data_IF_159566745608
#
_entry.id   IF_159566745608
#
_cell.length_a   1.000
_cell.length_b   1.000
_cell.length_c   1.000
_cell.angle_alpha   90.00
_cell.angle_beta   90.00
_cell.angle_gamma   90.00
#
_symmetry.space_group_name_H-M   'P 1'
#
loop_
_entity.id
_entity.type
_entity.pdbx_description
1 polymer ?
#
# COMPACT_ATOMS: atom_id res chain seq x y z
N UNK A 1 -10.66 -23.91 -101.75
CA UNK A 1 -10.48 -24.03 -100.15
C UNK A 1 -8.82 -24.57 -99.70
N UNK A 2 -7.96 -24.17 -99.74
CA UNK A 2 -6.83 -24.60 -98.85
C UNK A 2 -6.26 -23.58 -98.01
N UNK A 3 -6.67 -22.35 -98.89
CA UNK A 3 -5.84 -21.16 -97.62
C UNK A 3 -6.77 -20.27 -96.60
N UNK A 4 -7.94 -20.69 -96.47
CA UNK A 4 -9.53 -20.27 -95.25
C UNK A 4 -8.89 -21.50 -94.33
N UNK A 5 -9.07 -22.67 -94.49
CA UNK A 5 -8.45 -23.44 -93.72
C UNK A 5 -6.80 -23.90 -92.51
N UNK A 6 -6.11 -23.00 -93.16
CA UNK A 6 -4.93 -22.84 -93.05
C UNK A 6 -5.36 -21.53 -91.97
N UNK A 7 -4.98 -20.06 -92.36
CA UNK A 7 -6.16 -19.64 -91.83
C UNK A 7 -6.73 -20.24 -90.11
N UNK A 8 -7.92 -20.65 -90.21
CA UNK A 8 -8.87 -21.03 -89.31
C UNK A 8 -7.78 -22.04 -88.25
N UNK A 9 -6.77 -22.75 -88.46
CA UNK A 9 -5.91 -23.49 -88.12
C UNK A 9 -5.13 -22.94 -87.62
N UNK A 10 -4.29 -21.74 -87.45
CA UNK A 10 -3.45 -20.96 -86.86
C UNK A 10 -4.35 -19.56 -85.91
N UNK A 11 -5.45 -19.74 -86.13
CA UNK A 11 -6.52 -18.85 -85.46
C UNK A 11 -6.61 -19.53 -84.21
N UNK A 12 -7.11 -20.87 -84.58
CA UNK A 12 -7.17 -21.58 -83.10
C UNK A 12 -6.12 -22.70 -82.50
N UNK A 13 -4.95 -22.59 -83.23
CA UNK A 13 -3.69 -22.91 -82.50
C UNK A 13 -3.15 -21.59 -81.72
N UNK A 14 -3.04 -20.46 -81.94
CA UNK A 14 -3.24 -19.29 -81.40
C UNK A 14 -3.77 -18.95 -80.29
N UNK A 15 -5.24 -19.53 -80.58
CA UNK A 15 -5.92 -19.47 -79.69
C UNK A 15 -6.01 -20.25 -78.30
N UNK A 16 -5.46 -21.50 -78.83
CA UNK A 16 -5.18 -22.65 -77.82
C UNK A 16 -3.87 -22.41 -76.77
N UNK A 17 -3.15 -21.74 -77.63
CA UNK A 17 -1.44 -21.13 -76.75
C UNK A 17 -2.29 -19.82 -76.05
N UNK A 18 -3.10 -19.17 -76.14
CA UNK A 18 -3.30 -17.95 -75.30
C UNK A 18 -4.35 -18.83 -73.82
N UNK A 19 -5.11 -19.91 -74.16
CA UNK A 19 -5.60 -20.23 -73.15
C UNK A 19 -5.09 -20.97 -72.44
N UNK A 20 -4.06 -21.61 -72.87
CA UNK A 20 -3.00 -22.56 -72.13
C UNK A 20 -1.97 -22.10 -71.27
N UNK A 21 -1.75 -20.91 -71.66
CA UNK A 21 -0.61 -19.84 -70.85
C UNK A 21 -0.98 -20.08 -69.41
N UNK A 22 0.83 -20.92 -68.76
CA UNK A 22 0.41 -21.35 -67.22
C UNK A 22 0.16 -19.56 -66.88
N UNK A 23 -1.05 -19.67 -65.79
CA UNK A 23 -1.33 -18.47 -64.78
C UNK A 23 -0.32 -18.43 -64.44
N UNK A 24 0.46 -18.13 -64.16
CA UNK A 24 1.50 -17.30 -63.53
C UNK A 24 0.82 -16.93 -62.07
N UNK A 25 0.66 -18.51 -60.80
CA UNK A 25 0.27 -17.82 -59.36
C UNK A 25 1.09 -16.95 -59.38
N UNK A 26 0.27 -15.64 -58.73
CA UNK A 26 1.12 -14.68 -57.81
C UNK A 26 1.92 -15.26 -56.88
N UNK A 27 2.86 -15.15 -56.99
CA UNK A 27 3.87 -16.48 -55.42
C UNK A 27 3.53 -15.40 -54.60
N UNK A 28 2.42 -16.24 -53.49
CA UNK A 28 1.49 -15.38 -52.45
C UNK A 28 3.05 -15.71 -51.85
N UNK A 29 3.20 -14.47 -51.13
CA UNK A 29 4.59 -14.30 -50.54
C UNK A 29 3.48 -13.79 -48.73
N UNK A 30 3.56 -15.31 -47.95
CA UNK A 30 2.51 -15.08 -46.92
C UNK A 30 3.04 -14.14 -45.53
N UNK A 31 4.54 -13.37 -45.67
CA UNK A 31 5.13 -12.84 -45.34
C UNK A 31 5.29 -11.23 -45.71
N UNK A 32 4.88 -11.13 -46.99
CA UNK A 32 4.41 -9.93 -47.50
C UNK A 32 2.96 -9.24 -47.30
N UNK A 33 1.89 -10.40 -47.32
CA UNK A 33 0.61 -10.32 -47.13
C UNK A 33 0.20 -10.18 -45.62
N UNK A 34 1.45 -10.59 -44.87
CA UNK A 34 0.80 -10.54 -43.27
C UNK A 34 0.77 -9.15 -42.53
N UNK A 35 0.10 -9.28 -42.21
CA UNK A 35 -0.28 -7.65 -41.17
C UNK A 35 0.78 -7.78 -40.49
N UNK A 36 1.55 -6.31 -40.93
CA UNK A 36 2.59 -5.72 -40.01
C UNK A 36 2.31 -5.30 -38.91
N UNK A 37 2.81 -5.45 -37.72
CA UNK A 37 2.67 -5.01 -36.34
C UNK A 37 2.70 -3.01 -36.75
N UNK A 38 3.00 -2.55 -37.37
CA UNK A 38 2.80 -1.05 -37.69
C UNK A 38 1.09 -1.00 -38.28
N UNK A 39 1.13 -1.50 -39.34
CA UNK A 39 -0.35 -1.87 -40.26
C UNK A 39 -1.30 -1.82 -39.06
N UNK A 40 -1.53 -3.15 -38.26
CA UNK A 40 -2.10 -3.48 -37.29
C UNK A 40 -2.59 -2.26 -36.20
N UNK A 41 -1.23 -1.59 -36.17
CA UNK A 41 -1.38 -0.48 -35.00
C UNK A 41 -1.60 0.86 -35.63
N UNK A 42 -2.12 1.18 -37.13
CA UNK A 42 -2.08 2.06 -37.80
C UNK A 42 -4.06 1.59 -38.07
N UNK A 43 -3.78 0.42 -38.11
CA UNK A 43 -5.37 0.08 -38.38
C UNK A 43 -6.84 -0.05 -36.90
N UNK A 44 -5.40 -0.33 -36.06
CA UNK A 44 -6.00 0.01 -34.57
C UNK A 44 -6.21 1.28 -33.92
N UNK A 45 -5.52 2.62 -34.43
CA UNK A 45 -4.98 3.97 -34.79
C UNK A 45 -6.54 4.81 -34.28
N UNK A 46 -7.28 4.22 -33.07
CA UNK A 46 -8.75 4.51 -32.91
C UNK A 46 -8.60 4.91 -31.47
N UNK A 47 -8.61 5.93 -30.88
CA UNK A 47 -8.84 5.87 -29.06
C UNK A 47 -9.68 4.89 -28.41
N UNK A 48 -10.55 4.25 -29.17
CA UNK A 48 -11.61 2.97 -28.95
C UNK A 48 -11.11 1.66 -28.01
N UNK A 49 -11.95 1.20 -27.53
CA UNK A 49 -11.56 -0.46 -27.12
C UNK A 49 -11.47 -1.67 -28.14
N UNK A 50 -10.17 -2.05 -28.77
CA UNK A 50 -9.81 -2.84 -29.49
C UNK A 50 -10.61 -3.98 -29.09
N UNK A 51 -11.74 -4.73 -29.46
CA UNK A 51 -11.89 -6.43 -29.23
C UNK A 51 -11.97 -7.28 -29.78
N UNK A 52 -11.55 -8.31 -29.72
CA UNK A 52 -11.67 -9.83 -30.44
C UNK A 52 -12.34 -11.22 -29.82
N UNK A 53 -12.59 -12.35 -30.80
CA UNK A 53 -13.12 -13.63 -29.71
C UNK A 53 -12.09 -14.19 -29.07
N UNK A 54 -12.77 -14.38 -27.94
CA UNK A 54 -11.68 -15.65 -27.37
C UNK A 54 -12.34 -16.81 -26.85
N UNK A 55 -12.15 -18.21 -26.99
CA UNK A 55 -12.58 -19.41 -26.85
C UNK A 55 -12.58 -19.72 -24.91
N UNK A 56 -12.10 -18.79 -24.26
CA UNK A 56 -12.26 -19.10 -23.09
C UNK A 56 -13.31 -18.47 -22.31
N UNK A 57 -13.93 -18.96 -21.32
CA UNK A 57 -14.02 -18.66 -20.22
C UNK A 57 -14.22 -17.37 -19.83
N UNK A 58 -12.72 -16.60 -19.66
CA UNK A 58 -12.75 -15.34 -19.51
C UNK A 58 -12.80 -14.56 -21.22
N UNK A 59 -14.07 -13.83 -21.31
CA UNK A 59 -14.34 -13.17 -22.47
C UNK A 59 -13.22 -11.60 -22.36
N UNK A 60 -13.42 -11.62 -21.27
CA UNK A 60 -12.53 -9.95 -20.98
C UNK A 60 -11.11 -10.02 -21.74
N UNK A 61 -10.28 -11.51 -21.56
CA UNK A 61 -9.06 -11.67 -22.59
C UNK A 61 -9.37 -11.51 -24.26
N UNK A 62 -10.07 -10.95 -24.79
CA UNK A 62 -10.38 -10.60 -25.85
C UNK A 62 -10.11 -9.00 -26.29
N UNK A 63 -9.93 -8.45 -25.03
CA UNK A 63 -9.58 -6.77 -25.54
C UNK A 63 -8.46 -7.14 -25.44
N UNK A 64 -7.83 -6.37 -26.63
CA UNK A 64 -6.34 -6.09 -27.17
C UNK A 64 -6.10 -4.90 -26.92
N UNK A 65 -6.72 -3.59 -26.96
CA UNK A 65 -6.21 -2.49 -26.48
C UNK A 65 -7.24 -1.86 -25.78
N UNK A 66 -7.10 -1.65 -24.90
CA UNK A 66 -7.56 -0.74 -23.79
C UNK A 66 -7.08 0.33 -23.60
N UNK A 67 -7.86 1.20 -23.83
CA UNK A 67 -7.29 3.64 -23.65
C UNK A 67 -7.25 2.91 -22.76
N UNK A 68 -7.88 3.26 -21.69
CA UNK A 68 -7.87 3.34 -20.17
C UNK A 68 -6.90 2.71 -19.42
N UNK A 69 -6.42 1.77 -20.25
CA UNK A 69 -4.89 1.44 -19.47
C UNK A 69 -3.46 2.35 -20.13
N UNK A 70 -3.54 3.27 -20.85
CA UNK A 70 -2.55 4.32 -21.12
C UNK A 70 -2.54 5.27 -19.80
N UNK A 71 -3.95 5.60 -19.83
CA UNK A 71 -4.06 7.10 -18.52
C UNK A 71 -3.69 6.25 -17.51
N UNK A 72 -4.35 5.17 -16.78
CA UNK A 72 -4.01 4.42 -15.55
C UNK A 72 -2.16 3.94 -15.76
N UNK A 73 -1.64 3.87 -16.46
CA UNK A 73 -0.49 3.25 -16.78
C UNK A 73 0.63 5.06 -16.49
N UNK A 74 0.40 6.19 -17.01
CA UNK A 74 0.55 7.33 -16.61
C UNK A 74 0.27 7.69 -15.20
N UNK A 75 -1.10 7.31 -14.64
CA UNK A 75 -1.50 8.16 -13.50
C UNK A 75 -0.50 7.51 -12.42
N UNK A 76 0.05 6.10 -12.44
CA UNK A 76 0.93 4.92 -11.22
C UNK A 76 1.68 5.46 -11.98
N UNK A 77 2.65 5.70 -12.75
CA UNK A 77 3.96 5.58 -13.08
C UNK A 77 4.40 6.64 -12.81
N UNK A 78 3.95 7.70 -12.93
CA UNK A 78 4.29 9.31 -12.51
C UNK A 78 3.65 9.85 -11.25
N UNK A 79 2.19 9.88 -10.43
CA UNK A 79 1.94 10.72 -9.92
C UNK A 79 1.84 10.11 -8.92
N UNK A 80 1.25 8.38 -8.84
CA UNK A 80 1.50 7.39 -7.53
C UNK A 80 2.72 7.14 -7.15
N UNK A 81 3.72 7.09 -7.97
CA UNK A 81 4.56 6.89 -7.39
C UNK A 81 5.89 8.05 -6.85
N UNK A 82 5.50 9.24 -7.61
CA UNK A 82 6.18 10.25 -7.03
C UNK A 82 5.50 10.33 -5.48
N UNK A 83 4.09 10.34 -5.39
CA UNK A 83 3.17 10.71 -3.58
C UNK A 83 4.01 9.83 -3.02
N UNK A 84 4.21 8.33 -3.25
CA UNK A 84 4.28 7.59 -2.20
C UNK A 84 6.24 8.14 -2.12
N UNK A 85 7.04 8.48 -3.11
CA UNK A 85 8.20 8.68 -2.73
C UNK A 85 8.23 9.70 -1.71
N UNK A 86 7.40 10.75 -2.07
CA UNK A 86 7.42 11.72 -0.93
C UNK A 86 6.30 12.04 0.41
N UNK A 87 5.93 10.60 0.22
CA UNK A 87 5.04 10.48 1.54
C UNK A 87 5.87 9.40 2.79
N UNK A 88 6.96 8.98 2.10
CA UNK A 88 8.04 7.97 2.53
C UNK A 88 9.09 8.43 3.20
N UNK A 89 9.58 9.41 2.43
CA UNK A 89 11.40 9.24 2.52
C UNK A 89 10.80 11.53 2.34
N UNK A 90 10.13 11.87 2.46
CA UNK A 90 9.80 13.13 2.47
C UNK A 90 9.37 13.04 4.18
N UNK A 91 8.41 12.40 4.81
CA UNK A 91 8.43 11.94 6.07
C UNK A 91 9.90 11.60 6.95
N UNK A 92 10.66 10.23 6.45
CA UNK A 92 11.90 10.04 7.09
C UNK A 92 12.70 11.26 7.14
N UNK A 93 12.91 12.00 6.50
CA UNK A 93 13.58 13.62 5.65
C UNK A 93 13.26 14.15 6.89
N UNK A 94 11.89 14.78 6.55
CA UNK A 94 11.53 15.66 7.87
C UNK A 94 11.27 15.61 9.38
N UNK A 95 11.33 14.23 9.50
CA UNK A 95 11.70 13.68 11.22
C UNK A 95 12.97 13.92 11.26
N UNK A 96 13.82 13.37 10.73
CA UNK A 96 15.37 13.90 10.60
C UNK A 96 15.88 15.13 11.02
N UNK A 97 15.58 16.04 9.99
CA UNK A 97 15.55 17.29 10.51
C UNK A 97 14.90 17.80 11.45
N UNK A 98 13.49 17.63 11.92
CA UNK A 98 13.09 17.53 13.38
C UNK A 98 13.86 17.31 14.50
N UNK A 99 14.72 15.90 14.15
CA UNK A 99 15.01 15.47 15.51
C UNK A 99 16.70 16.26 15.49
N UNK A 100 17.94 16.62 14.49
CA UNK A 100 18.56 17.25 14.55
C UNK A 100 18.18 18.87 14.94
N UNK A 101 16.77 19.56 14.82
CA UNK A 101 16.65 20.74 15.76
C UNK A 101 16.35 20.85 16.61
N UNK A 102 15.73 19.73 17.15
CA UNK A 102 14.62 19.55 18.58
C UNK A 102 15.45 18.96 19.48
N UNK A 103 15.81 17.42 18.91
CA UNK A 103 16.58 16.58 19.90
C UNK A 103 15.27 15.44 20.32
N UNK A 104 16.23 14.74 21.44
CA UNK A 104 15.05 14.11 21.98
C UNK A 104 14.39 14.65 22.85
N UNK A 105 12.68 14.05 22.98
CA UNK A 105 11.75 14.56 24.17
C UNK A 105 12.12 13.78 25.71
N UNK A 106 13.44 14.16 26.78
CA UNK A 106 13.45 13.89 27.89
C UNK A 106 12.21 13.89 28.64
N UNK A 107 12.25 13.05 29.60
CA UNK A 107 11.13 13.82 31.13
C UNK A 107 11.76 14.77 31.92
N UNK A 108 10.60 15.65 32.28
CA UNK A 108 11.54 17.14 32.81
C UNK A 108 11.76 16.63 34.05
N UNK A 109 11.43 15.95 34.82
CA UNK A 109 11.37 15.57 36.07
C UNK A 109 12.79 14.62 36.56
N UNK A 110 13.21 13.84 35.21
CA UNK A 110 14.03 12.88 35.07
C UNK A 110 13.04 11.75 35.54
N UNK A 111 13.51 10.40 35.18
CA UNK A 111 13.30 8.62 35.62
C UNK A 111 13.43 8.44 37.08
N UNK A 112 12.07 8.14 37.54
CA UNK A 112 11.77 8.20 38.97
C UNK A 112 12.49 6.27 39.21
N UNK A 113 12.56 5.67 38.24
CA UNK A 113 12.73 4.33 38.14
C UNK A 113 12.04 3.00 39.03
N UNK A 114 10.94 3.64 39.13
CA UNK A 114 9.40 3.12 39.46
C UNK A 114 8.67 3.34 38.42
N UNK A 115 8.30 1.96 37.82
CA UNK A 115 7.31 1.63 37.00
C UNK A 115 5.89 1.11 37.10
N UNK A 116 4.43 1.46 36.49
CA UNK A 116 3.40 1.11 36.25
C UNK A 116 3.29 0.45 35.06
N UNK A 117 2.24 -0.28 35.10
CA UNK A 117 1.66 -1.00 34.18
C UNK A 117 0.58 -0.28 33.18
N UNK A 118 1.44 -0.25 32.07
CA UNK A 118 0.57 0.33 30.72
C UNK A 118 0.07 -0.33 30.06
N UNK A 119 0.22 -1.70 29.73
CA UNK A 119 -0.17 -2.60 28.73
C UNK A 119 0.24 -3.76 28.75
N UNK A 120 -1.02 -4.59 28.58
CA UNK A 120 -0.66 -5.94 28.82
C UNK A 120 -0.12 -6.63 27.49
N UNK A 121 -0.11 -8.66 28.38
CA UNK A 121 0.52 -8.78 26.89
C UNK A 121 0.02 -9.07 25.94
N UNK A 122 -1.36 -9.88 26.02
CA UNK A 122 -2.22 -9.06 25.20
C UNK A 122 -2.35 -8.03 24.06
N UNK A 123 -2.31 -7.52 25.08
CA UNK A 123 -2.40 -5.64 24.07
C UNK A 123 -1.02 -5.44 23.26
N UNK A 124 -0.07 -5.97 23.91
CA UNK A 124 1.65 -6.16 23.27
C UNK A 124 1.60 -6.94 22.16
N UNK A 125 0.81 -8.34 22.33
CA UNK A 125 1.66 -9.01 21.21
C UNK A 125 0.26 -8.58 20.07
N UNK A 126 -1.03 -8.28 20.29
CA UNK A 126 -1.51 -7.57 19.21
C UNK A 126 -0.51 -6.70 18.27
N UNK A 127 -0.41 -5.67 19.09
CA UNK A 127 0.62 -4.57 18.57
C UNK A 127 1.91 -4.63 17.86
N UNK A 128 2.36 -5.44 18.30
CA UNK A 128 3.62 -6.01 17.89
C UNK A 128 3.39 -6.78 16.36
N UNK A 129 2.51 -7.82 16.10
CA UNK A 129 1.79 -8.85 15.33
C UNK A 129 1.64 -8.35 13.95
N UNK A 130 0.77 -6.49 14.38
CA UNK A 130 0.27 -5.52 13.26
C UNK A 130 1.42 -5.04 13.45
N UNK A 131 2.33 -4.58 13.80
CA UNK A 131 3.59 -3.50 13.98
C UNK A 131 4.85 -4.82 12.73
N UNK A 132 5.19 -5.66 13.09
CA UNK A 132 6.06 -6.01 12.35
C UNK A 132 4.81 -6.84 10.85
N UNK A 133 3.67 -7.17 11.10
CA UNK A 133 3.02 -7.81 9.57
C UNK A 133 2.84 -6.53 8.82
N UNK A 134 2.53 -5.18 9.06
CA UNK A 134 2.76 -3.81 8.56
C UNK A 134 4.56 -3.10 8.25
N UNK A 135 4.94 -3.53 8.45
CA UNK A 135 6.30 -2.85 8.23
C UNK A 135 6.97 -3.94 7.01
N UNK A 136 6.50 -5.30 7.14
CA UNK A 136 6.87 -6.17 5.78
C UNK A 136 6.09 -5.84 4.59
N UNK A 137 4.55 -5.56 4.78
CA UNK A 137 3.88 -5.18 3.95
C UNK A 137 4.01 -3.86 3.03
N UNK A 138 4.44 -2.92 4.04
CA UNK A 138 4.92 -1.49 3.58
C UNK A 138 6.32 -1.41 2.50
N UNK A 139 7.08 -2.66 3.45
CA UNK A 139 8.17 -2.56 2.13
C UNK A 139 8.27 -3.60 1.09
N UNK A 140 7.62 -4.60 0.73
CA UNK A 140 7.31 -5.25 -0.09
C UNK A 140 6.29 -4.45 -1.33
N UNK A 141 5.07 -3.67 -0.30
CA UNK A 141 4.45 -2.63 -1.26
C UNK A 141 5.47 -1.80 -1.93
N UNK A 142 5.86 -1.46 -1.42
CA UNK A 142 7.51 -0.01 -1.72
C UNK A 142 8.08 -0.74 -2.96
N UNK A 143 8.66 -1.96 -2.61
CA UNK A 143 9.14 -2.42 -3.86
C UNK A 143 8.61 -3.25 -5.38
N UNK A 144 7.22 -2.77 -5.00
CA UNK A 144 6.36 -2.97 -6.24
C UNK A 144 6.05 -1.43 -7.03
N UNK A 145 6.30 -0.42 -6.19
CA UNK A 145 6.17 0.70 -6.68
C UNK A 145 7.64 1.58 -7.21
N UNK A 146 8.70 1.27 -6.48
CA UNK A 146 9.86 1.90 -6.88
C UNK A 146 11.26 0.92 -6.69
N UNK A 147 10.89 -0.59 -7.32
CA UNK A 147 11.76 -1.73 -6.93
C UNK A 147 12.60 -1.80 -8.14
N UNK A 148 12.03 -1.71 -9.42
CA UNK A 148 12.69 -1.12 -10.86
C UNK A 148 13.18 -0.49 -10.89
N UNK A 149 13.20 0.91 -10.26
CA UNK A 149 14.18 2.23 -10.65
C UNK A 149 14.75 2.31 -9.41
N UNK A 150 14.75 1.57 -8.59
CA UNK A 150 15.92 1.75 -7.31
C UNK A 150 16.76 0.42 -6.75
N UNK A 151 15.53 -0.14 -6.80
CA UNK A 151 16.49 -2.11 -6.31
C UNK A 151 17.08 -2.02 -7.41
N UNK A 152 16.68 -2.50 -8.16
CA UNK A 152 17.14 -3.32 -10.08
C UNK A 152 18.09 -2.66 -10.28
N UNK A 153 18.46 -1.38 -10.72
CA UNK A 153 19.92 -1.23 -11.19
C UNK A 153 20.57 -1.31 -9.63
N UNK A 154 21.00 -1.45 -8.37
CA UNK A 154 21.50 -1.45 -7.87
C UNK A 154 22.01 -2.81 -7.24
N UNK A 155 21.04 -3.94 -7.32
CA UNK A 155 21.41 -5.36 -6.97
C UNK A 155 21.25 -6.16 -8.12
N UNK A 156 21.12 -6.02 -9.62
CA UNK A 156 21.00 -7.06 -10.64
C UNK A 156 19.37 -7.57 -10.60
N UNK A 157 19.41 -8.00 -11.95
CA UNK A 157 17.94 -8.79 -11.88
C UNK A 157 18.01 -10.06 -11.38
N UNK A 158 18.76 -10.75 -10.94
CA UNK A 158 18.82 -11.97 -10.71
C UNK A 158 18.34 -11.73 -8.92
N UNK A 159 18.90 -10.80 -8.10
CA UNK A 159 18.60 -10.56 -6.78
C UNK A 159 17.34 -9.79 -7.01
N UNK A 160 16.94 -8.47 -7.79
CA UNK A 160 15.47 -7.97 -7.30
C UNK A 160 14.49 -9.14 -7.63
N UNK A 161 14.64 -10.35 -8.67
CA UNK A 161 14.02 -11.13 -8.98
C UNK A 161 13.13 -11.76 -7.99
N UNK A 162 14.28 -12.45 -7.02
CA UNK A 162 14.63 -13.03 -6.29
C UNK A 162 13.20 -12.21 -4.37
N UNK A 163 13.71 -11.35 -4.47
CA UNK A 163 13.46 -10.35 -3.67
C UNK A 163 12.25 -10.20 -3.55
N UNK A 164 11.49 -9.34 -5.19
CA UNK A 164 10.22 -9.43 -5.44
C UNK A 164 9.35 -10.71 -5.32
N UNK A 165 10.00 -11.77 -5.38
CA UNK A 165 9.45 -13.22 -5.67
C UNK A 165 8.92 -13.49 -4.57
N UNK A 166 9.87 -13.15 -3.03
CA UNK A 166 9.62 -13.56 -1.62
C UNK A 166 8.61 -12.40 -0.87
N UNK A 167 8.88 -11.15 -1.60
CA UNK A 167 8.34 -10.06 -1.07
C UNK A 167 6.86 -10.23 -1.48
N UNK A 168 6.34 -10.38 -2.70
CA UNK A 168 4.85 -11.21 -2.63
C UNK A 168 4.15 -11.74 -2.23
N UNK A 169 5.72 -13.03 -1.87
CA UNK A 169 4.86 -14.17 -1.16
C UNK A 169 4.84 -13.35 -0.04
N UNK A 170 5.06 -13.19 0.84
CA UNK A 170 5.07 -12.01 2.30
C UNK A 170 4.11 -11.38 2.00
N UNK A 171 3.68 -10.09 1.33
CA UNK A 171 2.78 -9.70 1.12
C UNK A 171 1.53 -10.16 1.06
N UNK A 172 1.10 -11.10 0.43
CA UNK A 172 0.11 -12.01 0.36
C UNK A 172 -0.52 -12.74 1.64
N UNK A 173 0.45 -13.40 2.47
CA UNK A 173 0.26 -14.12 3.23
C UNK A 173 0.53 -13.03 4.39
N UNK A 174 1.08 -12.32 4.68
CA UNK A 174 1.40 -12.11 6.19
C UNK A 174 0.14 -10.69 6.06
N UNK A 175 -1.01 -10.42 5.07
CA UNK A 175 -2.04 -9.92 5.26
C UNK A 175 -2.93 -10.11 5.90
N UNK A 176 -3.41 -11.52 6.29
CA UNK A 176 -4.14 -12.59 7.48
C UNK A 176 -3.77 -11.86 8.57
N UNK A 177 -2.49 -12.15 8.92
CA UNK A 177 -2.25 -11.79 10.59
C UNK A 177 -2.54 -10.40 10.44
N UNK A 178 -1.98 -9.31 9.87
CA UNK A 178 -2.27 -8.27 9.98
C UNK A 178 -3.85 -7.56 10.49
N UNK A 179 -4.57 -7.98 9.13
CA UNK A 179 -6.32 -7.96 9.19
C UNK A 179 -6.83 -8.43 10.78
N UNK A 180 -6.52 -9.76 11.34
CA UNK A 180 -7.09 -10.30 12.54
C UNK A 180 -6.11 -9.66 13.68
N UNK A 181 -4.85 -8.67 13.16
CA UNK A 181 -4.82 -7.60 14.40
C UNK A 181 -5.31 -6.50 14.52
N UNK A 182 -5.64 -6.23 13.64
CA UNK A 182 -5.81 -4.48 13.35
C UNK A 182 -7.45 -4.60 14.14
N UNK A 183 -8.23 -5.85 13.97
CA UNK A 183 -9.17 -6.43 14.38
C UNK A 183 -9.23 -6.44 15.93
N UNK A 184 -8.50 -6.96 16.70
CA UNK A 184 -7.70 -7.20 17.90
C UNK A 184 -7.25 -6.22 18.52
N UNK A 185 -6.84 -4.93 18.07
CA UNK A 185 -6.29 -3.92 18.30
C UNK A 185 -7.90 -3.13 18.73
N UNK A 186 -8.66 -2.77 17.78
CA UNK A 186 -9.99 -2.36 17.60
C UNK A 186 -10.44 -2.40 18.52
N UNK A 187 -10.99 -4.04 18.88
CA UNK A 187 -11.79 -4.46 20.10
C UNK A 187 -10.90 -4.21 21.42
N UNK A 188 -9.39 -4.05 21.57
CA UNK A 188 -9.07 -3.88 22.85
C UNK A 188 -8.96 -2.08 22.93
N UNK A 189 -8.93 -1.54 22.29
CA UNK A 189 -8.54 0.24 22.21
C UNK A 189 -9.74 0.82 21.80
N UNK A 190 -10.67 0.66 21.13
CA UNK A 190 -11.62 1.55 20.48
C UNK A 190 -11.81 2.51 21.99
N UNK A 191 -12.37 1.84 22.97
CA UNK A 191 -13.06 2.57 24.45
C UNK A 191 -12.24 3.69 24.54
N UNK A 192 -11.01 3.58 24.89
CA UNK A 192 -10.17 4.22 25.27
C UNK A 192 -9.67 5.45 24.23
N UNK A 193 -9.66 5.15 23.00
CA UNK A 193 -9.81 6.19 21.90
C UNK A 193 -10.86 7.12 21.14
N UNK A 194 -11.91 6.90 21.59
CA UNK A 194 -12.88 7.61 21.49
C UNK A 194 -12.60 9.46 21.94
N UNK A 195 -12.70 10.10 20.60
CA UNK A 195 -12.46 11.60 20.88
C UNK A 195 -13.07 11.91 21.97
N UNK A 196 -13.04 12.87 22.63
CA UNK A 196 -13.72 13.87 23.77
C UNK A 196 -13.23 15.19 23.84
N UNK A 197 -13.77 16.31 24.73
CA UNK A 197 -13.38 17.41 24.97
C UNK A 197 -11.54 17.80 25.13
N UNK A 198 -11.22 16.92 26.06
CA UNK A 198 -10.25 17.30 26.65
C UNK A 198 -8.99 16.71 25.08
N UNK A 199 -9.08 16.28 24.14
CA UNK A 199 -8.49 16.16 23.22
C UNK A 199 -8.51 17.78 22.38
N UNK A 200 -9.35 17.86 22.21
CA UNK A 200 -9.21 19.48 21.43
C UNK A 200 -8.60 20.43 22.58
N UNK A 201 -8.29 20.27 23.77
CA UNK A 201 -7.57 21.49 24.97
C UNK A 201 -6.32 20.87 24.53
N UNK A 202 -5.79 19.47 24.79
CA UNK A 202 -4.70 19.09 24.13
C UNK A 202 -4.17 19.46 22.62
N UNK A 203 -4.51 19.41 21.72
CA UNK A 203 -4.59 20.10 20.08
C UNK A 203 -4.27 21.15 20.40
N UNK A 204 -5.03 22.21 21.07
CA UNK A 204 -4.84 23.66 21.63
C UNK A 204 -3.42 24.28 22.13
N UNK A 205 -3.39 23.09 22.89
CA UNK A 205 -1.88 23.33 23.47
C UNK A 205 -0.38 22.82 22.89
N UNK A 206 -0.79 22.06 21.39
CA UNK A 206 0.15 21.92 20.63
C UNK A 206 0.66 20.91 21.02
N UNK A 207 -0.01 19.83 22.07
CA UNK A 207 0.47 18.29 22.32
C UNK A 207 1.89 18.09 23.16
N UNK A 208 2.33 19.68 23.56
CA UNK A 208 3.54 19.27 24.14
C UNK A 208 4.48 19.30 23.71
N UNK A 209 5.03 19.27 22.24
CA UNK A 209 6.15 19.10 21.24
C UNK A 209 6.63 20.12 21.11
N UNK A 210 5.77 21.38 21.34
CA UNK A 210 6.03 22.20 20.67
C UNK A 210 6.91 23.45 21.57
N UNK A 211 6.72 23.12 22.69
CA UNK A 211 7.10 24.42 24.03
C UNK A 211 7.69 23.01 25.13
N UNK A 212 8.96 23.11 25.41
CA UNK A 212 9.44 22.77 26.51
C UNK A 212 8.31 22.99 27.52
N UNK A 213 8.45 21.64 28.96
CA UNK A 213 7.80 21.83 30.43
C UNK A 213 6.17 22.20 30.07
N UNK A 214 5.83 21.89 28.86
CA UNK A 214 4.18 21.86 28.69
C UNK A 214 3.54 20.47 28.30
N UNK A 215 2.89 20.26 29.08
CA UNK A 215 1.96 18.60 29.57
C UNK A 215 1.07 18.90 29.71
N UNK A 216 0.38 19.30 28.54
CA UNK A 216 -0.97 19.37 28.27
C UNK A 216 -1.95 17.71 28.96
N UNK A 217 -2.73 17.65 29.95
CA UNK A 217 -2.94 16.54 30.84
C UNK A 217 -4.00 15.71 29.66
N UNK A 218 -3.65 14.08 30.04
CA UNK A 218 -3.99 13.45 29.05
C UNK A 218 -4.36 11.77 29.95
N UNK A 219 -5.61 11.02 29.72
CA UNK A 219 -5.72 10.12 29.83
C UNK A 219 -5.23 8.58 29.33
N UNK A 220 -4.86 7.42 29.63
CA UNK A 220 -4.40 6.26 28.62
C UNK A 220 -3.77 7.02 27.41
N UNK A 221 -4.74 7.55 26.32
CA UNK A 221 -4.20 7.82 25.15
C UNK A 221 -4.50 9.73 25.07
N UNK A 222 -3.47 10.07 25.05
CA UNK A 222 -3.24 11.38 24.23
C UNK A 222 -3.92 11.59 23.32
N UNK A 223 -4.69 12.95 22.26
CA UNK A 223 -4.97 13.43 21.47
C UNK A 223 -3.97 12.69 19.99
N UNK A 224 -3.10 13.18 19.99
CA UNK A 224 -1.81 12.39 18.96
C UNK A 224 -2.32 11.38 18.82
N UNK A 225 -2.41 10.34 19.90
CA UNK A 225 -2.18 8.68 19.81
C UNK A 225 -3.37 8.02 19.10
N UNK A 226 -4.52 9.03 19.43
CA UNK A 226 -5.73 9.06 19.21
C UNK A 226 -6.08 8.65 17.62
N UNK A 227 -5.32 10.07 16.92
CA UNK A 227 -5.19 10.49 15.49
C UNK A 227 -4.46 9.54 14.86
N UNK A 228 -3.47 8.91 15.37
CA UNK A 228 -2.89 7.45 15.22
C UNK A 228 -3.67 6.04 14.73
N UNK A 229 -3.96 6.14 15.75
CA UNK A 229 -5.12 4.92 16.16
C UNK A 229 -6.20 4.91 15.01
N UNK A 230 -7.06 5.81 15.14
CA UNK A 230 -8.22 6.03 14.05
C UNK A 230 -7.86 6.00 12.73
N UNK A 231 -6.57 6.64 11.94
CA UNK A 231 -5.06 6.26 10.52
C UNK A 231 -4.97 5.10 10.70
N UNK A 232 -4.85 4.55 11.53
CA UNK A 232 -4.16 3.19 11.69
C UNK A 232 -5.86 1.81 11.26
N UNK A 233 -6.68 2.17 11.92
CA UNK A 233 -8.01 1.56 11.95
C UNK A 233 -8.35 1.52 10.36
N UNK A 234 -8.85 3.02 10.23
CA UNK A 234 -9.55 3.14 9.11
C UNK A 234 -8.81 3.51 7.94
N UNK A 235 -7.48 3.60 7.67
CA UNK A 235 -6.45 3.15 6.82
C UNK A 235 -6.02 1.64 6.97
N UNK A 236 -6.04 1.02 7.95
CA UNK A 236 -5.78 -0.10 7.50
C UNK A 236 -7.14 -1.03 7.02
N UNK A 237 -8.32 -0.15 7.78
CA UNK A 237 -9.41 -1.42 6.84
C UNK A 237 -9.34 -1.37 6.22
N UNK A 238 -9.37 -0.10 4.65
CA UNK A 238 -9.20 0.41 3.64
C UNK A 238 -8.29 -0.21 2.78
N UNK A 239 -6.81 -0.78 3.51
CA UNK A 239 -5.80 -1.17 3.07
C UNK A 239 -6.38 -2.72 3.15
N UNK A 240 -6.92 -3.40 4.04
CA UNK A 240 -7.48 -4.99 3.81
C UNK A 240 -8.77 -5.02 3.02
N UNK A 241 -9.56 -4.23 2.95
CA UNK A 241 -10.74 -4.31 1.30
C UNK A 241 -10.30 -4.44 0.31
N UNK A 242 -9.37 -3.24 -0.06
CA UNK A 242 -8.68 -2.91 -1.57
C UNK A 242 -7.92 -4.16 -1.64
N UNK A 243 -6.73 -4.84 -0.62
CA UNK A 243 -5.95 -6.05 -0.63
C UNK A 243 -6.92 -7.24 -1.15
N UNK A 244 -7.51 -7.40 -0.36
CA UNK A 244 -8.81 -8.04 -0.21
C UNK A 244 -8.78 -8.72 -1.82
N UNK A 245 -9.34 -7.28 -2.17
CA UNK A 245 -10.14 -6.88 -3.98
C UNK A 245 -9.02 -7.44 -5.07
N UNK A 246 -7.70 -7.55 -4.63
CA UNK A 246 -6.45 -7.61 -5.64
C UNK A 246 -6.29 -8.92 -5.27
N UNK A 247 -6.45 -9.57 -4.20
CA UNK A 247 -5.90 -10.65 -4.58
C UNK A 247 -7.52 -11.73 -5.11
N UNK A 248 -8.10 -11.19 -5.28
CA UNK A 248 -9.31 -12.03 -6.07
C UNK A 248 -10.45 -11.22 -6.82
N UNK A 249 -9.70 -11.22 -8.06
CA UNK A 249 -9.76 -10.20 -8.77
C UNK A 249 -10.83 -11.10 -9.87
N UNK A 250 -11.67 -12.18 -9.50
CA UNK A 250 -12.90 -12.68 -9.97
C UNK A 250 -14.10 -12.25 -9.34
N UNK A 251 -14.04 -11.63 -7.59
CA UNK A 251 -14.85 -11.04 -7.22
C UNK A 251 -14.99 -9.43 -7.54
N UNK A 252 -13.92 -8.76 -7.74
CA UNK A 252 -13.08 -7.43 -7.76
C UNK A 252 -14.14 -7.03 -8.92
N UNK A 253 -14.67 -7.09 -9.55
CA UNK A 253 -15.41 -6.74 -10.88
C UNK A 253 -14.58 -6.53 -12.14
N UNK A 254 -14.87 -5.34 -12.70
CA UNK A 254 -14.34 -5.29 -13.95
C UNK A 254 -12.84 -4.39 -13.80
N UNK A 255 -12.17 -4.59 -15.07
CA UNK A 255 -10.65 -3.61 -14.99
C UNK A 255 -10.64 -2.63 -14.53
N UNK A 256 -11.87 -1.72 -14.77
CA UNK A 256 -11.54 -0.07 -14.02
C UNK A 256 -11.83 -0.08 -12.41
N UNK A 257 -12.20 -1.32 -11.83
CA UNK A 257 -12.85 -1.42 -10.66
C UNK A 257 -11.32 -2.22 -9.87
N UNK A 258 -10.29 -2.57 -10.66
CA UNK A 258 -9.15 -3.19 -10.46
C UNK A 258 -8.13 -2.05 -10.32
N UNK A 259 -8.34 -1.05 -11.27
CA UNK A 259 -7.51 0.51 -11.29
C UNK A 259 -7.24 0.87 -9.88
N UNK A 260 -8.98 1.10 -9.57
CA UNK A 260 -9.47 1.67 -8.32
C UNK A 260 -9.00 1.27 -7.39
N UNK A 261 -9.33 -0.03 -6.84
CA UNK A 261 -8.44 -0.37 -5.72
C UNK A 261 -6.95 -0.34 -6.05
N UNK A 262 -6.36 -0.51 -7.31
CA UNK A 262 -4.92 -0.04 -7.22
C UNK A 262 -4.54 1.23 -6.64
N UNK A 263 -5.13 2.17 -6.77
CA UNK A 263 -4.99 3.24 -6.78
C UNK A 263 -5.55 4.05 -5.41
N UNK A 264 -6.42 3.46 -4.87
CA UNK A 264 -6.68 3.85 -3.47
C UNK A 264 -5.74 2.84 -2.36
N UNK A 265 -5.35 1.69 -2.90
CA UNK A 265 -4.86 0.75 -2.00
C UNK A 265 -3.10 1.34 -1.87
N UNK A 266 -2.66 2.18 -3.14
CA UNK A 266 -1.03 2.81 -3.07
C UNK A 266 -1.37 3.97 -2.44
N UNK A 267 -2.60 4.64 -2.85
CA UNK A 267 -2.42 6.47 -1.49
C UNK A 267 -2.88 6.08 -0.61
N UNK A 268 -3.55 5.04 0.22
CA UNK A 268 -3.90 4.82 1.49
C UNK A 268 -2.38 3.95 1.96
N UNK A 269 -1.69 3.54 1.58
CA UNK A 269 -0.56 2.56 1.97
C UNK A 269 0.37 3.88 2.31
N UNK A 270 0.79 4.83 1.28
CA UNK A 270 1.98 5.98 1.07
C UNK A 270 1.50 6.65 2.14
N UNK A 271 0.17 7.20 2.85
CA UNK A 271 -0.43 8.39 3.61
C UNK A 271 -0.15 7.30 4.88
N UNK A 272 -0.47 6.21 4.70
CA UNK A 272 -0.51 5.56 6.54
C UNK A 272 1.18 4.78 6.53
N UNK A 273 1.87 4.88 5.86
CA UNK A 273 3.25 4.32 5.78
C UNK A 273 4.05 5.43 6.40
N UNK A 274 3.79 7.11 5.91
CA UNK A 274 3.85 8.34 6.75
C UNK A 274 3.88 8.01 7.73
N UNK A 275 2.45 7.93 8.30
CA UNK A 275 1.77 8.08 9.94
C UNK A 275 2.65 7.07 10.55
N UNK A 276 2.74 5.67 10.13
CA UNK A 276 3.58 4.65 11.17
C UNK A 276 4.90 5.23 10.91
N UNK A 277 5.24 5.62 10.16
CA UNK A 277 7.02 6.15 10.41
C UNK A 277 7.07 7.26 11.73
N UNK A 278 6.28 8.05 11.38
CA UNK A 278 5.89 9.10 12.49
C UNK A 278 5.70 8.93 13.83
N UNK A 279 4.74 7.49 14.12
CA UNK A 279 4.63 6.88 14.86
C UNK A 279 5.77 6.13 15.98
N UNK A 280 6.39 5.22 15.21
CA UNK A 280 7.74 4.38 15.33
C UNK A 280 8.89 6.14 15.87
N UNK A 281 9.14 6.65 15.00
CA UNK A 281 9.79 7.77 15.66
C UNK A 281 9.07 8.31 16.95
N UNK A 282 7.90 8.87 17.13
CA UNK A 282 7.76 8.94 18.44
C UNK A 282 7.98 8.26 19.70
N UNK A 283 7.28 7.10 19.23
CA UNK A 283 7.37 5.60 20.39
C UNK A 283 8.38 5.29 20.77
N UNK A 284 10.20 5.19 19.74
CA UNK A 284 11.11 4.99 19.95
C UNK A 284 12.80 6.39 20.27
N UNK A 285 12.73 6.44 19.20
CA UNK A 285 14.07 7.29 18.91
C UNK A 285 13.53 9.09 19.92
N UNK A 286 12.18 9.39 19.82
CA UNK A 286 11.78 10.85 19.30
C UNK A 286 11.45 11.19 21.21
N UNK A 287 11.06 10.09 21.88
CA UNK A 287 10.80 10.43 23.23
C UNK A 287 11.43 9.48 24.05
N UNK A 288 11.92 9.63 25.25
CA UNK A 288 12.48 8.79 26.61
C UNK A 288 11.29 8.05 27.04
N UNK A 289 11.76 6.82 27.11
CA UNK A 289 10.69 5.89 27.86
C UNK A 289 9.96 5.40 27.03
N UNK A 290 9.15 5.84 26.13
CA UNK A 290 8.39 5.95 25.52
C UNK A 290 8.20 4.30 24.57
N UNK A 291 9.54 3.72 24.32
CA UNK A 291 9.37 2.12 24.17
C UNK A 291 8.92 1.60 25.08
N UNK A 292 9.24 1.55 26.43
CA UNK A 292 9.40 0.80 27.21
C UNK A 292 8.05 0.23 27.60
N UNK A 293 6.67 1.06 27.02
CA UNK A 293 5.61 0.99 26.93
C UNK A 293 4.89 -0.11 26.22
N UNK A 294 5.57 -0.49 25.30
CA UNK A 294 5.28 -1.50 24.26
C UNK A 294 6.33 -3.33 24.48
N UNK A 295 7.24 -2.24 24.76
CA UNK A 295 8.90 -2.99 25.04
C UNK A 295 8.02 -4.06 26.47
N UNK A 296 8.06 -4.16 27.22
CA UNK A 296 7.95 -4.22 28.83
C UNK A 296 6.25 -4.60 28.76
N UNK A 297 5.95 -3.27 28.59
CA UNK A 297 4.61 -2.96 29.01
C UNK A 297 4.20 -1.72 30.45
N UNK A 298 5.72 -1.74 30.93
CA UNK A 298 5.75 -1.17 32.19
C UNK A 298 6.26 0.19 31.52
N UNK A 299 6.11 1.31 32.25
CA UNK A 299 6.30 2.76 31.99
C UNK A 299 6.97 3.34 33.25
N UNK A 300 7.83 4.14 33.09
CA UNK A 300 8.34 4.96 34.31
C UNK A 300 7.50 6.00 35.20
N UNK A 301 7.03 6.13 36.30
CA UNK A 301 6.07 6.88 36.60
C UNK A 301 6.20 8.54 36.46
N UNK A 302 7.21 8.60 36.89
CA UNK A 302 7.48 10.46 35.96
C UNK A 302 6.75 10.46 34.98
N UNK A 303 7.61 9.35 33.81
CA UNK A 303 6.90 9.98 32.62
C UNK A 303 5.78 9.14 32.35
N UNK A 304 4.84 8.89 33.04
CA UNK A 304 3.20 8.96 33.30
C UNK A 304 2.62 9.88 33.70
N UNK A 305 3.33 10.74 34.69
CA UNK A 305 2.68 11.48 35.07
C UNK A 305 2.85 12.56 34.01
N UNK A 306 4.02 13.04 33.21
CA UNK A 306 3.97 13.68 32.20
C UNK A 306 3.45 13.82 31.44
N UNK A 307 3.26 12.51 30.70
CA UNK A 307 2.70 12.14 29.42
C UNK A 307 0.84 12.08 29.52
N UNK A 308 0.86 11.60 30.91
CA UNK A 308 -0.47 11.06 30.85
C UNK A 308 -1.12 11.19 32.42
N UNK A 309 -1.07 12.27 33.05
CA UNK A 309 -1.63 12.65 34.36
C UNK A 309 -2.54 12.52 34.56
N UNK A 310 -3.90 12.07 34.24
CA UNK A 310 -5.07 11.77 34.65
C UNK A 310 -4.92 10.16 34.66
N UNK A 311 -4.09 9.69 33.78
CA UNK A 311 -4.34 8.46 33.73
C UNK A 311 -3.30 7.79 35.14
N UNK A 312 -2.38 8.71 35.85
CA UNK A 312 -1.70 7.80 36.80
C UNK A 312 -2.72 8.07 38.14
N UNK A 313 -3.81 9.44 37.91
CA UNK A 313 -4.49 9.67 38.83
C UNK A 313 -5.88 8.67 39.03
N UNK A 314 -5.94 8.02 37.94
CA UNK A 314 -7.32 6.68 37.81
C UNK A 314 -6.43 5.71 38.74
N UNK A 315 -5.17 5.20 38.11
CA UNK A 315 -4.94 4.06 38.87
C UNK A 315 -4.17 4.02 39.70
N UNK A 316 -3.62 5.32 40.72
CA UNK A 316 -3.72 5.33 41.96
C UNK A 316 -4.92 5.08 42.69
N UNK A 317 -5.88 6.17 42.50
CA UNK A 317 -7.20 5.97 42.86
C UNK A 317 -7.41 4.99 42.87
N UNK A 318 -7.73 3.99 42.27
CA UNK A 318 -8.29 2.48 41.88
C UNK A 318 -7.18 1.71 42.91
N UNK A 319 -5.95 2.04 42.81
CA UNK A 319 -5.72 1.07 43.89
C UNK A 319 -5.50 1.60 45.20
N UNK A 320 -5.90 2.56 45.59
CA UNK A 320 -5.98 3.33 47.14
C UNK A 320 -7.94 2.92 47.10
N UNK A 321 -8.47 2.40 46.57
CA UNK A 321 -10.01 1.92 46.69
C UNK A 321 -9.77 0.76 47.20
N UNK A 322 -8.65 -0.57 46.49
CA UNK A 322 -8.51 -1.85 46.62
C UNK A 322 -7.70 -2.23 47.68
N UNK A 323 -6.83 -1.63 48.28
CA UNK A 323 -6.45 -1.37 49.71
C UNK A 323 -7.16 -0.93 51.19
N UNK A 324 -8.50 -0.31 50.88
CA UNK A 324 -9.98 -0.31 52.12
C UNK A 324 -10.52 -1.08 51.87
N UNK A 325 -10.81 -2.49 51.27
CA UNK A 325 -11.35 -3.48 51.33
C UNK A 325 -10.61 -4.03 52.44
N UNK A 326 -11.35 -3.73 53.75
CA UNK A 326 -10.61 -5.22 54.60
C UNK A 326 -11.15 -6.51 54.91
N UNK A 327 -10.57 -7.70 55.03
CA UNK A 327 -11.33 -8.91 54.85
C UNK A 327 -13.07 -8.83 56.38
N UNK A 328 -13.92 -9.22 55.86
CA UNK A 328 -14.89 -9.53 57.12
C UNK A 328 -14.36 -11.11 57.61
N UNK A 329 -14.29 -10.64 58.65
CA UNK A 329 -14.00 -11.53 59.18
C UNK A 329 -15.53 -12.38 59.77
#
# INVERSE_FOLDING_TARGET
>A
MSHLSKFAAILSLAFAVAVIAPQTQAQVNPTAESVSEDALFEALGTDGVVSGRVSIPDRSAGNLIKPENKAWASLHSNTIVTLSVIAVFGTVLALLAFYVLRGKIRVDAGLSGRTIRRFNVIERFAHWTLAFTFIVLALSGLNLIIGKSVILPLLGEGAFGTLSAWGKIAHNYLAWPFMVSLALILVLWVVHNIPNKLDVEWLKQGGGLLKKGVHPPAKKFNAGQKVIFWSVIVGGAALSYTGFMLLFPSIAGSFTDWQFYQLIHALVAAGLSAIVIAHIYIGSVGMEGAFDAMGSGEVDENWAKEHHSLWVEEVKGTSAGKGAATPAE
#
